data_IF_359520725452
#
_entry.id   IF_359520725452
#
_cell.length_a   1.000
_cell.length_b   1.000
_cell.length_c   1.000
_cell.angle_alpha   90.00
_cell.angle_beta   90.00
_cell.angle_gamma   90.00
#
_symmetry.space_group_name_H-M   'P 1'
#
loop_
_entity.id
_entity.type
_entity.pdbx_description
1 polymer ?
#
# COMPACT_ATOMS: atom_id res chain seq x y z
N UNK A 1 5.72 -12.78 17.99
CA UNK A 1 5.03 -11.72 17.08
C UNK A 1 5.71 -10.96 15.96
N UNK A 2 6.85 -11.19 15.81
CA UNK A 2 7.63 -9.98 14.11
C UNK A 2 7.84 -11.06 13.31
N UNK A 3 7.87 -12.68 13.76
CA UNK A 3 8.25 -13.81 12.81
C UNK A 3 6.60 -13.57 11.68
N UNK A 4 5.38 -13.63 12.89
CA UNK A 4 3.64 -13.59 12.54
C UNK A 4 4.19 -12.47 11.31
N UNK A 5 4.40 -11.24 11.93
CA UNK A 5 4.36 -9.90 10.74
C UNK A 5 5.13 -10.04 9.46
N UNK A 6 6.41 -10.98 9.52
CA UNK A 6 7.14 -10.62 8.35
C UNK A 6 6.91 -11.57 7.69
N UNK A 7 6.12 -12.73 8.06
CA UNK A 7 5.11 -13.68 7.41
C UNK A 7 3.72 -13.21 5.90
N UNK A 8 3.55 -12.49 7.07
CA UNK A 8 2.07 -11.73 6.44
C UNK A 8 2.59 -10.53 5.57
N UNK A 9 3.39 -9.81 5.72
CA UNK A 9 4.59 -8.71 4.80
C UNK A 9 4.87 -9.22 3.67
N UNK A 10 5.62 -10.52 3.92
CA UNK A 10 6.11 -11.32 2.69
C UNK A 10 5.07 -11.96 1.32
N UNK A 11 3.78 -12.31 2.35
CA UNK A 11 2.61 -12.75 1.96
C UNK A 11 2.22 -11.58 0.59
N UNK A 12 2.03 -10.55 1.39
CA UNK A 12 1.59 -8.89 0.78
C UNK A 12 2.76 -8.90 -0.30
N UNK A 13 4.15 -9.25 -0.36
CA UNK A 13 4.99 -8.29 -0.95
C UNK A 13 4.83 -9.73 -2.55
N UNK A 14 4.47 -11.09 -2.01
CA UNK A 14 4.50 -11.76 -3.41
C UNK A 14 3.04 -12.38 -3.52
N UNK A 15 2.02 -11.64 -3.03
CA UNK A 15 0.49 -11.18 -3.63
C UNK A 15 0.93 -10.10 -4.88
N UNK A 16 1.57 -8.50 -4.68
CA UNK A 16 0.82 -7.53 -4.79
C UNK A 16 2.35 -6.80 -5.68
N UNK A 17 3.66 -7.70 -5.42
CA UNK A 17 4.60 -7.08 -6.52
C UNK A 17 5.10 -8.27 -7.28
N UNK A 18 4.19 -8.76 -7.19
CA UNK A 18 4.75 -9.91 -8.18
C UNK A 18 4.98 -9.33 -9.81
N UNK A 19 5.77 -10.08 -10.40
CA UNK A 19 5.72 -9.92 -12.11
C UNK A 19 4.57 -10.72 -12.44
N UNK A 20 4.41 -10.16 -13.36
CA UNK A 20 3.42 -10.58 -14.83
C UNK A 20 4.09 -11.22 -15.76
N UNK A 21 3.13 -11.79 -16.59
CA UNK A 21 3.69 -12.24 -17.62
C UNK A 21 5.11 -11.63 -18.56
N UNK A 22 4.51 -10.67 -18.75
CA UNK A 22 5.85 -9.95 -19.42
C UNK A 22 6.95 -9.64 -18.56
N UNK A 23 6.85 -9.69 -17.20
CA UNK A 23 7.88 -10.10 -16.88
C UNK A 23 7.94 -8.22 -15.90
N UNK A 24 7.00 -7.77 -15.81
CA UNK A 24 6.70 -6.08 -15.27
C UNK A 24 6.25 -6.34 -13.83
N UNK A 25 6.51 -5.65 -12.59
CA UNK A 25 5.77 -4.94 -11.11
C UNK A 25 5.46 -3.94 -11.32
N UNK A 26 4.17 -3.74 -11.16
CA UNK A 26 4.16 -1.80 -10.70
C UNK A 26 3.14 -1.94 -10.03
N UNK A 27 3.72 -0.68 -8.96
CA UNK A 27 2.27 -0.01 -7.69
C UNK A 27 0.82 -0.04 -8.75
N UNK A 28 -0.09 -0.12 -7.94
CA UNK A 28 -1.41 -0.35 -8.17
C UNK A 28 -1.68 1.20 -8.57
N UNK A 29 -1.37 2.30 -8.74
CA UNK A 29 -1.65 4.00 -9.14
C UNK A 29 -0.77 3.80 -10.81
N UNK A 30 0.60 3.09 -10.40
CA UNK A 30 1.22 3.14 -12.04
C UNK A 30 0.57 2.60 -13.16
N UNK A 31 0.10 1.15 -13.03
CA UNK A 31 -0.58 0.38 -13.32
C UNK A 31 -1.96 1.19 -13.70
N UNK A 32 -2.46 1.85 -12.98
CA UNK A 32 -4.09 2.34 -13.28
C UNK A 32 -3.85 3.31 -14.46
N UNK A 33 -2.94 4.18 -14.16
CA UNK A 33 -2.32 5.36 -14.83
C UNK A 33 -1.85 4.87 -16.24
N UNK A 34 -1.05 4.00 -16.78
CA UNK A 34 0.07 3.12 -17.67
C UNK A 34 1.01 4.41 -17.78
N UNK A 35 1.25 4.30 -16.47
CA UNK A 35 2.57 5.25 -16.31
C UNK A 35 3.60 4.60 -16.84
N UNK A 36 4.72 5.32 -17.22
CA UNK A 36 5.66 4.84 -17.74
C UNK A 36 7.03 4.05 -16.75
N UNK A 37 7.87 2.94 -17.09
CA UNK A 37 8.55 2.51 -16.43
C UNK A 37 9.61 2.84 -15.74
N UNK A 38 10.29 2.89 -14.90
CA UNK A 38 11.83 3.14 -14.96
C UNK A 38 12.64 2.10 -14.82
N UNK A 39 12.66 0.79 -14.73
CA UNK A 39 13.16 -0.40 -15.36
C UNK A 39 12.66 -1.26 -16.31
N UNK A 40 13.56 -1.71 -16.86
CA UNK A 40 13.05 -2.77 -17.64
C UNK A 40 12.45 -3.71 -17.31
N UNK A 41 11.50 -4.75 -18.09
CA UNK A 41 10.92 -5.67 -17.37
C UNK A 41 11.83 -6.90 -16.97
N UNK A 42 11.58 -7.42 -16.14
CA UNK A 42 12.66 -8.86 -14.99
C UNK A 42 14.07 -7.48 -14.57
N UNK A 43 14.16 -6.15 -14.55
CA UNK A 43 15.30 -6.10 -14.20
C UNK A 43 15.04 -4.38 -13.30
N UNK A 44 14.04 -4.80 -12.82
CA UNK A 44 14.06 -3.71 -11.74
C UNK A 44 14.70 -4.14 -10.29
N UNK A 45 15.54 -3.51 -9.12
CA UNK A 45 16.64 -3.61 -8.12
C UNK A 45 15.65 -4.46 -7.52
N UNK A 46 16.58 -5.41 -6.71
CA UNK A 46 15.76 -5.80 -5.49
C UNK A 46 14.81 -4.95 -4.55
N UNK A 47 14.13 -5.45 -3.96
CA UNK A 47 12.93 -4.62 -2.93
C UNK A 47 12.09 -3.59 -3.62
N UNK A 48 12.14 -3.34 -5.43
CA UNK A 48 11.88 -2.68 -6.37
C UNK A 48 11.26 -2.63 -7.56
N UNK A 49 10.09 -2.20 -7.87
CA UNK A 49 8.75 -2.55 -8.84
C UNK A 49 9.34 -1.69 -9.86
N UNK A 50 9.30 -2.41 -11.50
CA UNK A 50 9.59 -2.04 -12.47
C UNK A 50 9.24 -0.14 -12.79
N UNK A 51 7.91 0.15 -11.97
CA UNK A 51 7.66 1.91 -11.58
C UNK A 51 8.62 2.33 -11.23
N UNK A 52 9.69 2.02 -10.36
CA UNK A 52 10.36 2.85 -9.60
C UNK A 52 10.58 2.56 -8.13
N UNK A 53 8.85 2.96 -7.20
CA UNK A 53 8.90 2.05 -6.40
C UNK A 53 8.84 1.01 -5.24
N UNK A 54 8.96 1.35 -4.20
CA UNK A 54 9.67 0.52 -3.35
C UNK A 54 8.66 -0.66 -3.06
N UNK A 55 9.37 -2.03 -3.04
CA UNK A 55 7.98 -2.92 -1.77
C UNK A 55 7.26 -2.28 -0.55
N UNK A 56 7.75 -1.14 -0.17
CA UNK A 56 7.11 -0.45 1.28
C UNK A 56 6.32 0.29 0.76
N UNK A 57 6.55 0.99 -0.57
CA UNK A 57 5.32 2.20 -0.89
C UNK A 57 4.34 1.37 -1.46
N UNK A 58 4.44 0.40 -2.26
CA UNK A 58 3.41 -0.32 -2.83
C UNK A 58 2.54 -1.29 -1.54
N UNK A 59 3.28 -1.70 -0.61
CA UNK A 59 2.26 -1.92 0.72
C UNK A 59 1.17 -0.84 1.28
N UNK A 60 2.37 0.60 1.23
CA UNK A 60 1.49 1.11 2.08
C UNK A 60 0.35 1.90 1.29
N UNK A 61 0.44 2.20 -0.23
CA UNK A 61 -0.73 2.66 -1.07
C UNK A 61 -1.99 1.49 -1.10
N UNK A 62 -1.65 0.29 -1.23
CA UNK A 62 -2.46 -0.87 -0.54
C UNK A 62 -3.73 -0.70 0.35
N UNK A 63 -2.73 -0.70 1.47
CA UNK A 63 -3.12 0.21 2.86
C UNK A 63 -3.80 0.87 3.19
N UNK A 64 -3.83 2.30 2.40
CA UNK A 64 -4.52 3.06 2.33
C UNK A 64 -5.53 3.02 1.93
N UNK A 65 -5.48 2.41 0.17
CA UNK A 65 -6.90 2.34 -0.32
C UNK A 65 -7.60 1.49 0.66
N UNK A 66 -7.05 0.47 0.94
CA UNK A 66 -7.93 -0.40 1.48
C UNK A 66 -8.67 -0.03 2.26
N UNK A 67 -8.30 1.00 3.65
CA UNK A 67 -9.05 1.93 4.16
C UNK A 67 -9.71 3.17 3.93
N UNK A 68 -10.14 3.23 2.44
CA UNK A 68 -10.20 4.43 1.73
C UNK A 68 -10.04 5.62 2.10
N UNK A 69 -8.60 5.68 2.53
CA UNK A 69 -7.67 6.38 2.56
C UNK A 69 -7.52 7.61 1.32
N UNK A 70 -8.16 8.75 1.31
CA UNK A 70 -8.01 9.65 -0.06
C UNK A 70 -9.27 9.32 -0.98
N UNK A 71 -10.57 8.98 -0.47
CA UNK A 71 -11.76 8.80 -1.20
C UNK A 71 -12.39 9.87 -0.28
N UNK A 72 -13.07 10.36 -1.15
CA UNK A 72 -13.94 11.39 -1.17
C UNK A 72 -15.71 10.92 -1.02
N UNK A 73 -16.27 10.20 -1.73
CA UNK A 73 -17.08 9.63 -1.79
C UNK A 73 -17.35 7.68 -1.28
N UNK A 74 -18.49 7.34 -0.35
CA UNK A 74 -18.45 6.16 0.81
C UNK A 74 -18.35 5.19 -1.27
N UNK A 75 -17.33 4.06 -1.15
CA UNK A 75 -17.36 2.81 -2.09
C UNK A 75 -16.23 3.12 -3.19
N UNK A 76 -15.90 4.80 -3.16
CA UNK A 76 -14.65 5.43 -4.34
C UNK A 76 -13.51 4.55 -4.00
N UNK A 77 -12.53 3.75 -4.60
CA UNK A 77 -11.42 3.43 -4.46
C UNK A 77 -10.45 4.18 -4.84
N UNK A 78 -9.76 5.12 -4.09
CA UNK A 78 -8.67 6.18 -4.80
C UNK A 78 -7.23 5.55 -4.04
N UNK A 79 -6.43 5.29 -5.46
CA UNK A 79 -4.82 4.84 -5.21
C UNK A 79 -4.40 6.69 -5.24
N UNK A 80 -3.90 6.81 -3.97
CA UNK A 80 -2.84 7.88 -3.73
C UNK A 80 -1.67 8.56 -4.51
N UNK A 81 -1.52 9.73 -5.04
CA UNK A 81 -0.32 9.44 -5.78
C UNK A 81 1.01 9.35 -5.29
N UNK A 82 2.40 9.21 -5.60
CA UNK A 82 3.42 8.82 -5.26
C UNK A 82 3.93 10.09 -4.45
N UNK A 83 3.89 11.29 -5.11
CA UNK A 83 4.53 12.70 -4.62
C UNK A 83 3.57 12.99 -3.33
N UNK A 84 2.69 12.27 -3.29
CA UNK A 84 1.73 12.39 -1.73
C UNK A 84 2.07 11.33 -0.54
N UNK A 85 2.05 10.65 -0.97
CA UNK A 85 1.79 9.12 -0.56
C UNK A 85 3.43 8.52 0.20
N UNK A 86 4.56 8.76 -0.84
CA UNK A 86 5.50 8.47 -0.12
C UNK A 86 6.19 9.40 0.99
N UNK A 87 6.17 10.96 1.15
CA UNK A 87 6.19 11.00 2.20
C UNK A 87 5.81 11.06 3.37
N UNK A 88 4.37 10.78 3.41
CA UNK A 88 3.43 10.09 4.27
C UNK A 88 3.86 9.13 5.08
N UNK A 89 4.40 7.69 3.91
CA UNK A 89 5.10 6.78 4.52
C UNK A 89 5.97 6.74 5.25
N UNK A 90 7.08 7.86 4.62
CA UNK A 90 8.03 8.35 5.63
C UNK A 90 8.44 8.90 6.97
N UNK A 91 7.02 9.96 6.91
CA UNK A 91 6.64 10.87 8.09
C UNK A 91 5.99 9.74 9.39
N UNK A 92 5.40 8.76 8.86
CA UNK A 92 4.81 7.88 9.69
C UNK A 92 5.84 6.50 9.91
N UNK A 93 7.00 6.20 9.07
CA UNK A 93 7.77 5.31 9.92
C UNK A 93 9.11 6.04 10.56
N UNK A 94 8.80 7.79 10.70
CA UNK A 94 10.00 8.55 11.56
C UNK A 94 9.42 8.49 12.84
N UNK A 95 7.98 9.26 12.65
CA UNK A 95 7.42 9.63 14.11
C UNK A 95 6.69 8.92 14.74
N UNK A 96 5.87 7.52 14.06
CA UNK A 96 5.18 6.53 14.90
C UNK A 96 6.17 4.90 14.87
N UNK A 97 7.01 4.93 13.91
CA UNK A 97 7.16 3.62 14.08
C UNK A 97 6.81 2.69 12.85
N UNK A 98 6.16 3.51 11.81
CA UNK A 98 4.70 2.69 11.29
C UNK A 98 5.27 1.31 10.48
N UNK A 99 4.77 0.24 10.63
CA UNK A 99 5.04 -1.25 9.96
C UNK A 99 3.80 -1.43 9.03
N UNK A 100 3.89 -2.38 7.90
CA UNK A 100 3.35 -2.81 7.42
C UNK A 100 1.92 -3.55 8.22
N UNK A 101 0.60 -3.51 7.75
CA UNK A 101 0.02 -3.80 8.45
C UNK A 101 -1.01 -3.68 9.93
N UNK A 102 0.18 -2.42 10.23
CA UNK A 102 -0.89 -1.48 11.45
C UNK A 102 -2.18 -0.92 10.76
N UNK A 103 -2.64 -0.69 9.95
CA UNK A 103 -3.73 0.01 9.80
C UNK A 103 -4.84 -1.51 9.98
N UNK A 104 -4.42 -2.50 9.75
CA UNK A 104 -5.02 -3.47 10.17
C UNK A 104 -5.83 -4.50 11.40
N UNK A 105 -4.79 -3.14 12.48
CA UNK A 105 -4.94 -3.31 13.81
C UNK A 105 -6.09 -2.65 14.47
N UNK A 106 -6.42 -1.66 13.79
CA UNK A 106 -7.74 -0.78 13.99
C UNK A 106 -8.48 -1.34 13.33
N UNK A 107 -9.45 -1.92 14.36
CA UNK A 107 -10.88 -2.59 14.02
C UNK A 107 -11.53 -1.65 13.05
N UNK A 108 -12.17 -1.99 12.09
CA UNK A 108 -12.92 -0.71 11.25
C UNK A 108 -13.74 -0.29 12.23
N UNK A 109 -13.61 1.18 12.10
CA UNK A 109 -14.79 1.88 12.48
C UNK A 109 -16.44 1.68 12.19
N UNK A 110 -16.62 1.35 13.64
CA UNK A 110 -18.10 0.92 13.51
C UNK A 110 -19.07 1.68 13.82
N UNK A 111 -19.42 2.42 12.74
CA UNK A 111 -20.72 3.14 12.81
C UNK A 111 -21.67 2.64 13.51
N UNK A 112 -21.65 2.77 15.47
CA UNK A 112 -23.26 1.95 15.75
C UNK A 112 -24.52 2.59 15.08
N UNK A 113 -25.67 1.90 15.49
CA UNK A 113 -27.28 1.99 14.85
C UNK A 113 -27.48 3.46 15.00
N UNK A 114 -27.31 4.19 16.15
CA UNK A 114 -27.23 5.42 16.68
C UNK A 114 -26.40 6.82 15.52
N UNK A 115 -25.12 6.11 15.09
CA UNK A 115 -24.16 7.11 14.44
C UNK A 115 -22.94 7.38 15.28
N UNK A 116 -23.15 6.63 16.67
CA UNK A 116 -21.86 7.07 17.27
C UNK A 116 -20.38 6.47 16.98
N UNK A 117 -19.05 7.37 16.37
CA UNK A 117 -18.38 6.51 16.34
C UNK A 117 -17.23 5.75 17.59
N UNK A 118 -16.95 4.71 17.33
CA UNK A 118 -16.18 3.72 18.17
C UNK A 118 -15.27 3.65 17.78
N UNK A 119 -13.73 4.39 18.89
CA UNK A 119 -12.80 4.06 18.32
C UNK A 119 -11.67 2.87 19.26
N UNK A 120 -11.92 1.60 19.01
CA UNK A 120 -11.70 0.12 19.91
C UNK A 120 -10.04 0.00 19.81
#
# INVERSE_FOLDING_TARGET
FEASWARRTQARITRLCALNRAGNALCAWHDSRRERRLYPPRNAPPDTLNCGCSHAEALFEESLARHGVGAYLPGESVRMDPALRNPLLKLLEEVWGYKDGDFDKFKARTIAPNGEERWD
#
